data_IF_781887539705
#
_entry.id   IF_781887539705
#
_cell.length_a   1.000
_cell.length_b   1.000
_cell.length_c   1.000
_cell.angle_alpha   90.00
_cell.angle_beta   90.00
_cell.angle_gamma   90.00
#
_symmetry.space_group_name_H-M   'P 1'
#
loop_
_entity.id
_entity.type
_entity.pdbx_description
1 polymer ?
#
# COMPACT_ATOMS: atom_id res chain seq x y z
N UNK A 1 -19.22 -23.55 -25.80
CA UNK A 1 -18.31 -22.67 -25.20
C UNK A 1 -16.77 -22.47 -25.26
N UNK A 2 -16.58 -20.79 -25.09
CA UNK A 2 -15.39 -21.13 -25.50
C UNK A 2 -14.13 -21.39 -24.49
N UNK A 3 -12.53 -21.56 -24.90
CA UNK A 3 -12.07 -21.79 -23.60
C UNK A 3 -12.00 -20.71 -23.00
N UNK A 4 -12.14 -19.51 -23.14
CA UNK A 4 -12.15 -18.00 -22.75
C UNK A 4 -13.20 -18.07 -21.11
N UNK A 5 -14.55 -18.88 -22.25
CA UNK A 5 -15.38 -18.53 -21.11
C UNK A 5 -15.54 -19.81 -20.02
N UNK A 6 -14.96 -20.91 -20.37
CA UNK A 6 -14.30 -21.94 -19.37
C UNK A 6 -13.03 -21.01 -18.24
N UNK A 7 -12.27 -20.34 -18.63
CA UNK A 7 -11.13 -19.83 -17.81
C UNK A 7 -11.85 -18.92 -16.83
N UNK A 8 -12.53 -18.06 -17.56
CA UNK A 8 -13.82 -16.59 -16.93
C UNK A 8 -14.57 -17.56 -15.97
N UNK A 9 -15.02 -18.65 -15.73
CA UNK A 9 -16.06 -19.35 -15.28
C UNK A 9 -14.74 -20.13 -13.86
N UNK A 10 -14.37 -20.60 -14.35
CA UNK A 10 -12.96 -20.80 -13.66
C UNK A 10 -12.31 -19.86 -12.37
N UNK A 11 -12.13 -18.90 -12.69
CA UNK A 11 -11.55 -17.91 -11.72
C UNK A 11 -12.46 -17.19 -11.19
N UNK A 12 -13.64 -17.10 -12.27
CA UNK A 12 -14.97 -16.88 -10.67
C UNK A 12 -15.44 -17.33 -9.71
N UNK A 13 -15.18 -18.48 -10.23
CA UNK A 13 -15.38 -19.61 -8.65
C UNK A 13 -14.55 -19.47 -7.97
N UNK A 14 -13.35 -19.55 -8.30
CA UNK A 14 -12.16 -19.67 -7.37
C UNK A 14 -11.88 -18.56 -6.19
N UNK A 15 -12.87 -17.55 -6.72
CA UNK A 15 -13.00 -15.92 -5.93
C UNK A 15 -14.15 -15.63 -5.28
N UNK A 16 -15.28 -16.71 -5.82
CA UNK A 16 -16.19 -16.23 -5.12
C UNK A 16 -17.34 -18.04 -5.36
N UNK A 17 -17.29 -18.81 -4.81
CA UNK A 17 -17.83 -20.26 -5.42
C UNK A 17 -19.07 -20.15 -4.28
N UNK A 18 -19.52 -19.40 -3.12
CA UNK A 18 -21.15 -19.54 -3.27
C UNK A 18 -21.73 -18.83 -3.87
N UNK A 19 -21.58 -17.81 -5.03
CA UNK A 19 -21.80 -17.49 -5.84
C UNK A 19 -21.88 -17.76 -7.52
N UNK A 20 -21.02 -18.29 -7.94
CA UNK A 20 -20.52 -19.15 -9.00
C UNK A 20 -20.64 -20.30 -9.34
N UNK A 21 -21.47 -21.35 -10.04
CA UNK A 21 -20.93 -22.18 -10.60
C UNK A 21 -19.54 -22.94 -10.76
N UNK A 22 -19.50 -24.19 -9.86
CA UNK A 22 -18.10 -25.12 -10.20
C UNK A 22 -18.42 -25.41 -11.62
N UNK A 23 -16.93 -24.91 -12.16
CA UNK A 23 -16.81 -25.66 -13.46
C UNK A 23 -17.17 -27.46 -13.68
N UNK A 24 -18.02 -27.65 -14.96
CA UNK A 24 -18.47 -29.16 -14.61
C UNK A 24 -17.31 -29.89 -15.40
N UNK A 25 -16.04 -29.20 -16.01
CA UNK A 25 -15.10 -30.13 -16.81
C UNK A 25 -13.99 -30.30 -15.32
N UNK A 26 -13.77 -29.74 -14.13
CA UNK A 26 -12.65 -29.51 -13.44
C UNK A 26 -13.51 -30.53 -11.82
N UNK A 27 -12.20 -31.37 -11.57
CA UNK A 27 -12.58 -32.12 -10.40
C UNK A 27 -12.75 -31.69 -8.73
N UNK A 28 -13.97 -31.31 -8.14
CA UNK A 28 -14.23 -30.55 -7.28
C UNK A 28 -12.85 -30.40 -6.26
N UNK A 29 -12.07 -31.42 -6.11
CA UNK A 29 -10.66 -31.48 -5.17
C UNK A 29 -9.76 -30.74 -6.02
N UNK A 30 -9.26 -30.33 -6.70
CA UNK A 30 -8.44 -29.57 -7.64
C UNK A 30 -8.86 -27.87 -7.58
N UNK A 31 -10.90 -27.97 -7.44
CA UNK A 31 -10.71 -26.40 -7.23
C UNK A 31 -10.63 -25.86 -5.71
N UNK A 32 -10.64 -26.86 -5.10
CA UNK A 32 -10.56 -26.56 -3.36
C UNK A 32 -9.27 -26.25 -3.06
N UNK A 33 -8.23 -27.13 -4.10
CA UNK A 33 -6.45 -26.33 -3.54
C UNK A 33 -6.51 -25.51 -4.28
N UNK A 34 -6.72 -25.13 -5.34
CA UNK A 34 -6.58 -23.83 -5.75
C UNK A 34 -6.81 -22.37 -5.11
N UNK A 35 -8.25 -23.06 -4.92
CA UNK A 35 -8.90 -21.42 -4.17
C UNK A 35 -8.08 -21.47 -2.74
N UNK A 36 -8.02 -22.62 -2.24
CA UNK A 36 -7.14 -22.11 -0.87
C UNK A 36 -5.71 -22.17 -0.99
N UNK A 37 -5.07 -22.16 -1.90
CA UNK A 37 -3.77 -21.65 -2.82
C UNK A 37 -3.72 -19.86 -2.69
N UNK A 38 -4.71 -19.92 -4.02
CA UNK A 38 -4.74 -18.25 -4.18
C UNK A 38 -5.61 -17.53 -2.79
N UNK A 39 -5.90 -17.57 -1.77
CA UNK A 39 -6.84 -16.97 -0.80
C UNK A 39 -5.26 -17.34 0.09
N UNK A 40 -4.81 -17.94 0.13
CA UNK A 40 -3.47 -18.11 1.36
C UNK A 40 -2.36 -16.91 0.53
N UNK A 41 -2.19 -17.40 -0.70
CA UNK A 41 -1.17 -16.22 -1.20
C UNK A 41 -1.49 -14.26 -0.78
N UNK A 42 -3.08 -14.43 -1.77
CA UNK A 42 -3.24 -13.18 -0.80
C UNK A 42 -3.15 -12.63 0.53
N UNK A 43 -3.84 -13.48 1.34
CA UNK A 43 -3.27 -13.53 2.85
C UNK A 43 -2.54 -12.62 3.49
N UNK A 44 -1.19 -14.05 2.94
CA UNK A 44 0.02 -13.79 3.22
C UNK A 44 0.55 -12.60 2.43
N UNK A 45 0.13 -11.85 1.67
CA UNK A 45 0.60 -10.68 0.96
C UNK A 45 0.18 -9.64 1.35
N UNK A 46 -0.80 -9.34 2.34
CA UNK A 46 -1.76 -8.19 2.67
C UNK A 46 -1.15 -8.34 3.71
N UNK A 47 -1.11 -9.71 4.48
CA UNK A 47 -0.30 -9.45 6.46
C UNK A 47 1.16 -9.14 6.01
N UNK A 48 1.85 -9.48 5.07
CA UNK A 48 2.96 -8.93 4.93
C UNK A 48 2.95 -7.14 4.74
N UNK A 49 2.25 -6.39 3.69
CA UNK A 49 1.75 -5.63 3.49
C UNK A 49 1.22 -4.36 4.18
N UNK A 50 0.33 -5.16 5.45
CA UNK A 50 -0.25 -4.53 6.18
C UNK A 50 -0.16 -4.49 7.92
N UNK A 51 1.36 -5.07 8.07
CA UNK A 51 1.46 -5.70 9.36
C UNK A 51 0.74 -4.93 11.12
N UNK A 52 0.34 -3.77 10.90
CA UNK A 52 0.26 -3.07 11.96
C UNK A 52 -1.47 -3.23 12.05
N UNK A 53 -1.80 -3.09 10.48
CA UNK A 53 -3.48 -3.16 10.70
C UNK A 53 -4.10 -4.31 10.66
N UNK A 54 -3.21 -5.31 10.33
CA UNK A 54 -3.19 -7.00 10.70
C UNK A 54 -3.11 -7.39 11.98
N UNK A 55 -2.44 -6.69 12.54
CA UNK A 55 -2.10 -7.28 13.81
C UNK A 55 -3.16 -6.42 15.07
N UNK A 56 -3.86 -5.16 14.74
CA UNK A 56 -5.03 -4.34 15.12
C UNK A 56 -6.26 -5.20 14.94
N UNK A 57 -6.24 -6.04 14.02
CA UNK A 57 -7.38 -6.33 13.61
C UNK A 57 -7.65 -8.27 13.76
N UNK A 58 -9.12 -8.36 14.73
CA UNK A 58 -9.39 -9.66 15.30
C UNK A 58 -9.43 -10.58 14.14
N UNK A 59 -8.22 -11.74 14.16
CA UNK A 59 -8.57 -13.08 13.31
C UNK A 59 -9.44 -13.28 12.24
N UNK A 60 -11.00 -13.58 13.04
CA UNK A 60 -11.97 -13.53 12.09
C UNK A 60 -12.18 -11.88 11.50
N UNK A 61 -12.19 -10.72 11.57
CA UNK A 61 -12.54 -9.80 10.90
C UNK A 61 -11.97 -9.85 9.82
N UNK A 62 -10.58 -9.91 10.20
CA UNK A 62 -9.11 -9.89 9.05
C UNK A 62 -9.19 -10.82 7.77
N UNK A 63 -9.89 -12.17 8.11
CA UNK A 63 -10.17 -13.43 7.29
C UNK A 63 -11.74 -12.98 6.25
N UNK A 64 -12.68 -12.07 7.10
CA UNK A 64 -13.68 -11.89 6.12
C UNK A 64 -13.21 -10.69 5.30
N UNK A 65 -12.49 -9.78 5.86
CA UNK A 65 -12.08 -9.04 4.94
C UNK A 65 -10.88 -9.18 3.93
N UNK A 66 -10.19 -10.04 3.61
CA UNK A 66 -9.44 -11.12 2.79
C UNK A 66 -10.58 -11.60 1.95
N UNK A 67 -11.42 -12.11 2.45
CA UNK A 67 -12.23 -13.10 1.56
C UNK A 67 -13.41 -12.12 1.01
N UNK A 68 -13.88 -11.15 1.25
CA UNK A 68 -14.24 -10.13 0.81
C UNK A 68 -13.66 -9.09 -0.45
N UNK A 69 -12.28 -9.16 0.16
CA UNK A 69 -11.59 -8.20 -1.38
C UNK A 69 -11.42 -9.46 -2.31
N UNK A 70 -11.07 -10.76 -1.71
CA UNK A 70 -10.55 -11.70 -3.15
C UNK A 70 -12.45 -11.93 -3.76
N UNK A 71 -13.57 -11.42 -3.87
CA UNK A 71 -14.76 -11.61 -4.21
C UNK A 71 -14.70 -9.98 -5.09
N UNK A 72 -14.43 -9.22 -4.22
CA UNK A 72 -14.29 -7.83 -5.28
C UNK A 72 -13.27 -7.28 -6.03
N UNK A 73 -12.37 -7.83 -5.73
CA UNK A 73 -11.21 -7.92 -6.64
C UNK A 73 -10.82 -8.56 -7.63
N UNK A 74 -11.51 -7.99 -8.89
CA UNK A 74 -10.47 -8.17 -10.33
C UNK A 74 -9.48 -7.95 -10.18
N UNK A 75 -8.70 -8.60 -10.47
CA UNK A 75 -6.89 -8.15 -10.86
C UNK A 75 -6.93 -7.78 -12.23
N UNK A 76 -6.76 -6.66 -12.39
CA UNK A 76 -6.68 -5.91 -13.53
C UNK A 76 -5.10 -5.67 -13.77
N UNK A 77 -4.07 -6.17 -13.03
CA UNK A 77 -2.85 -6.43 -13.16
C UNK A 77 -2.02 -7.85 -12.82
N UNK A 78 -1.16 -7.87 -13.75
CA UNK A 78 -0.33 -9.29 -13.24
C UNK A 78 0.88 -8.91 -11.79
N UNK A 79 1.16 -7.64 -11.86
CA UNK A 79 2.05 -7.54 -10.71
C UNK A 79 1.03 -6.87 -9.04
N UNK A 80 1.80 -8.12 -8.54
CA UNK A 80 1.57 -8.46 -7.12
C UNK A 80 1.94 -7.04 -6.23
N UNK A 81 2.49 -6.04 -6.55
CA UNK A 81 2.74 -4.55 -6.16
C UNK A 81 0.94 -3.94 -5.89
N UNK A 82 0.29 -4.19 -7.00
CA UNK A 82 -0.65 -3.67 -7.08
C UNK A 82 -1.96 -4.09 -6.31
N UNK A 83 -1.69 -5.38 -6.21
CA UNK A 83 -2.48 -5.82 -5.42
C UNK A 83 -3.09 -5.21 -3.57
N UNK A 84 -1.61 -4.08 -3.25
CA UNK A 84 -1.81 -3.55 -1.92
C UNK A 84 -2.52 -2.22 -1.85
N UNK A 85 -2.23 -1.99 -3.49
CA UNK A 85 -2.98 -0.30 -3.92
C UNK A 85 -4.75 -0.63 -3.83
N UNK A 86 -5.06 -2.02 -4.26
CA UNK A 86 -6.25 -2.18 -4.75
C UNK A 86 -6.77 -2.47 -3.01
N UNK A 87 -6.11 -3.05 -2.55
CA UNK A 87 -6.60 -3.42 -0.72
C UNK A 87 -7.02 -2.06 -0.55
N UNK A 88 -6.19 -1.22 -0.45
CA UNK A 88 -6.45 -0.04 -0.07
C UNK A 88 -7.84 0.70 -0.27
N UNK A 89 -7.93 0.98 -1.93
CA UNK A 89 -9.45 1.34 -2.86
C UNK A 89 -10.43 0.51 -2.49
N UNK A 90 -10.13 -0.99 -1.93
CA UNK A 90 -11.45 -1.51 -1.74
C UNK A 90 -11.68 -1.17 -0.07
N UNK A 91 -11.12 -1.13 0.64
CA UNK A 91 -11.15 -0.66 2.17
C UNK A 91 -11.65 0.80 2.65
N UNK A 92 -11.37 1.55 1.22
CA UNK A 92 -12.07 3.25 1.60
C UNK A 92 -13.70 2.77 0.98
N UNK A 93 -13.89 1.71 0.00
CA UNK A 93 -15.19 1.61 -0.70
C UNK A 93 -16.18 0.31 -0.07
N UNK A 94 -15.38 -0.36 1.03
CA UNK A 94 -15.82 -1.11 1.81
C UNK A 94 -16.60 -1.02 3.00
N UNK A 95 -18.23 -1.17 2.28
CA UNK A 95 -19.17 -0.80 3.92
C UNK A 95 -19.23 -2.11 4.76
N UNK A 96 -18.41 -2.17 5.71
CA UNK A 96 -18.27 -2.98 6.55
C UNK A 96 -18.49 -2.30 8.03
N UNK A 97 -19.16 -2.19 9.02
CA UNK A 97 -19.14 -1.65 10.19
C UNK A 97 -17.99 -1.88 11.24
N UNK A 98 -16.78 -2.72 10.77
CA UNK A 98 -15.45 -3.08 11.52
C UNK A 98 -14.35 -1.84 10.82
N UNK A 99 -14.58 -1.45 9.40
CA UNK A 99 -13.89 -1.00 8.63
C UNK A 99 -14.25 0.63 8.92
N UNK A 100 -13.61 1.62 9.94
CA UNK A 100 -13.29 2.82 10.30
C UNK A 100 -12.74 3.15 9.57
N UNK A 101 -12.83 4.99 9.66
CA UNK A 101 -11.62 5.65 9.57
C UNK A 101 -10.17 5.34 9.74
N UNK A 102 -10.15 4.89 11.04
CA UNK A 102 -8.65 4.69 11.58
C UNK A 102 -8.22 3.34 10.79
N UNK A 103 -9.11 2.27 10.57
CA UNK A 103 -8.64 1.29 9.55
C UNK A 103 -8.00 1.98 8.21
N UNK A 104 -8.90 2.87 7.48
CA UNK A 104 -8.51 3.43 5.80
C UNK A 104 -7.80 4.36 6.11
N UNK A 105 -7.07 5.09 7.27
CA UNK A 105 -6.09 5.72 7.46
C UNK A 105 -4.66 4.92 7.70
N UNK A 106 -4.77 3.55 8.45
CA UNK A 106 -3.47 2.89 8.96
C UNK A 106 -3.31 1.96 7.46
N UNK A 107 -4.59 1.76 7.10
CA UNK A 107 -3.99 0.80 5.12
C UNK A 107 -3.41 2.05 4.44
N UNK A 108 -3.77 3.29 4.27
CA UNK A 108 -2.98 4.23 3.14
C UNK A 108 -1.59 4.79 3.73
N UNK A 109 -1.93 4.92 5.27
CA UNK A 109 -0.06 5.04 6.03
C UNK A 109 0.53 3.99 5.08
N UNK A 110 0.18 2.74 5.65
CA UNK A 110 1.24 1.27 5.51
C UNK A 110 1.74 1.16 4.27
N UNK A 111 0.61 1.49 3.31
CA UNK A 111 0.67 1.53 1.69
C UNK A 111 2.42 2.54 1.62
N UNK A 112 2.04 3.67 2.21
CA UNK A 112 2.77 4.47 1.66
C UNK A 112 4.29 4.03 1.37
N UNK A 113 4.80 3.69 2.72
CA UNK A 113 6.14 2.88 2.62
C UNK A 113 6.46 2.02 1.51
N UNK A 114 6.00 1.09 1.26
CA UNK A 114 5.28 0.20 0.23
C UNK A 114 5.99 0.72 -0.87
N UNK A 115 5.11 1.89 -1.04
CA UNK A 115 4.89 2.54 -2.49
C UNK A 115 6.19 3.15 -2.73
N UNK A 116 6.63 3.97 -1.56
CA UNK A 116 7.99 4.84 -1.72
C UNK A 116 9.06 3.87 -1.94
N UNK A 117 9.03 2.78 -1.46
CA UNK A 117 10.54 1.77 -1.41
C UNK A 117 10.56 0.85 -2.92
N UNK A 118 9.53 0.91 -3.43
CA UNK A 118 8.88 0.37 -4.79
C UNK A 118 8.67 1.44 -6.41
N UNK A 119 8.74 2.51 -6.15
CA UNK A 119 8.41 3.31 -7.05
C UNK A 119 9.49 3.44 -7.92
N UNK A 120 9.23 3.48 -9.13
CA UNK A 120 10.10 3.57 -10.45
C UNK A 120 10.69 4.99 -10.08
N UNK A 121 11.57 5.38 -10.37
CA UNK A 121 12.70 6.52 -10.82
C UNK A 121 12.92 6.70 -12.06
N UNK A 122 12.42 7.74 -12.65
CA UNK A 122 12.85 7.11 -14.41
C UNK A 122 14.32 8.08 -14.46
N UNK A 123 15.13 7.98 -15.32
CA UNK A 123 16.52 8.10 -15.84
C UNK A 123 17.22 9.83 -15.61
N UNK A 124 15.64 10.43 -15.96
CA UNK A 124 15.80 11.63 -16.08
C UNK A 124 15.57 12.05 -14.78
N UNK A 125 15.12 11.62 -13.71
CA UNK A 125 15.68 12.14 -12.31
C UNK A 125 16.96 11.67 -11.99
N UNK A 126 17.31 12.77 -11.84
CA UNK A 126 19.23 12.87 -11.11
C UNK A 126 18.86 13.41 -10.02
N UNK A 127 20.03 13.04 -9.03
CA UNK A 127 20.44 13.90 -7.56
C UNK A 127 20.86 15.04 -8.29
N UNK A 128 20.28 16.32 -7.65
CA UNK A 128 20.52 17.76 -7.49
C UNK A 128 22.05 17.92 -7.93
N UNK A 129 22.37 18.85 -8.94
CA UNK A 129 23.86 19.61 -8.54
C UNK A 129 24.22 20.67 -7.87
N UNK A 130 24.91 20.40 -6.65
CA UNK A 130 25.15 21.26 -5.43
C UNK A 130 25.04 22.39 -6.26
N UNK A 131 26.62 22.48 -7.03
CA UNK A 131 27.23 24.01 -7.49
C UNK A 131 26.67 24.44 -8.81
N UNK A 132 24.72 24.04 -8.85
CA UNK A 132 24.33 24.75 -9.68
C UNK A 132 22.67 25.03 -9.38
N UNK A 133 22.36 24.90 -8.04
CA UNK A 133 21.19 24.95 -7.74
C UNK A 133 19.66 26.06 -7.73
N UNK A 134 20.40 26.78 -8.51
CA UNK A 134 19.43 28.30 -8.56
C UNK A 134 18.79 28.04 -10.64
N UNK A 135 20.21 27.27 -11.41
CA UNK A 135 19.77 26.98 -12.99
C UNK A 135 18.98 25.38 -12.81
N UNK A 136 18.19 25.16 -12.19
CA UNK A 136 18.06 23.34 -11.88
C UNK A 136 16.22 23.62 -11.89
N UNK A 137 15.47 22.58 -12.27
CA UNK A 137 14.35 22.56 -12.60
C UNK A 137 14.27 21.62 -11.02
N UNK A 138 13.34 22.25 -10.20
CA UNK A 138 13.40 21.36 -9.10
C UNK A 138 12.08 20.26 -9.51
N UNK A 139 11.64 19.35 -9.02
CA UNK A 139 10.51 17.99 -8.84
C UNK A 139 10.60 17.24 -7.99
N UNK A 140 9.39 17.17 -7.73
CA UNK A 140 9.28 16.21 -6.70
C UNK A 140 9.30 14.65 -7.08
N UNK A 141 10.45 14.19 -6.08
CA UNK A 141 10.64 12.58 -6.48
C UNK A 141 9.46 11.54 -6.70
N UNK A 142 9.01 10.75 -7.65
CA UNK A 142 8.39 10.12 -7.98
C UNK A 142 8.16 8.97 -6.87
N UNK A 143 9.08 8.42 -5.70
CA UNK A 143 9.35 7.80 -4.35
C UNK A 143 9.05 8.70 -3.61
N UNK A 144 8.38 10.29 -3.66
CA UNK A 144 8.15 10.60 -2.01
C UNK A 144 6.35 10.69 -2.46
N UNK A 145 5.74 10.71 -1.60
CA UNK A 145 4.15 10.08 -1.33
C UNK A 145 3.34 11.28 -0.37
N UNK A 146 2.88 12.47 -0.22
CA UNK A 146 1.51 12.85 0.83
C UNK A 146 0.22 12.96 0.59
N UNK A 147 0.16 11.98 2.04
CA UNK A 147 -1.07 12.51 2.61
C UNK A 147 -1.43 13.07 4.04
N UNK A 148 -2.72 12.92 4.35
CA UNK A 148 -3.71 13.60 4.91
C UNK A 148 -4.07 12.81 6.03
N UNK A 149 -4.04 12.71 7.24
CA UNK A 149 -4.51 11.75 8.56
C UNK A 149 -4.95 12.73 9.65
N UNK A 150 -6.27 12.20 10.16
CA UNK A 150 -6.90 12.49 11.20
C UNK A 150 -6.26 11.63 12.71
N UNK A 151 -6.07 10.78 12.04
CA UNK A 151 -5.60 9.80 13.00
C UNK A 151 -3.99 9.88 13.62
N UNK A 152 -3.23 9.83 14.21
CA UNK A 152 -1.89 9.18 14.75
C UNK A 152 -1.38 8.15 14.28
N UNK A 153 -1.47 7.87 13.00
CA UNK A 153 -0.93 6.73 12.80
C UNK A 153 0.38 6.09 12.45
N UNK A 154 1.16 7.40 12.57
CA UNK A 154 2.81 6.95 12.98
C UNK A 154 2.92 6.39 14.05
N UNK A 155 1.95 6.63 14.74
CA UNK A 155 2.29 6.28 16.70
C UNK A 155 1.78 5.01 16.98
N UNK A 156 1.01 4.56 16.10
CA UNK A 156 0.07 2.98 16.13
C UNK A 156 1.09 2.14 16.05
N UNK A 157 1.23 1.46 17.13
CA UNK A 157 1.47 0.06 16.71
C UNK A 157 0.35 -1.50 17.29
N UNK A 158 0.98 -2.37 17.42
CA UNK A 158 0.33 -3.76 17.66
C UNK A 158 -0.58 -3.94 18.96
N UNK A 159 -0.38 -3.12 19.76
CA UNK A 159 -0.62 -2.73 20.94
C UNK A 159 -1.26 -1.57 21.77
N UNK A 160 -1.25 -0.66 20.81
CA UNK A 160 -1.74 0.87 21.20
C UNK A 160 -3.19 0.72 20.96
N UNK A 161 -4.05 1.09 21.83
CA UNK A 161 -4.96 1.54 21.76
C UNK A 161 -6.01 2.21 20.96
N UNK A 162 -6.92 1.86 20.55
CA UNK A 162 -8.32 3.09 19.55
C UNK A 162 -7.46 4.68 19.66
N UNK A 163 -6.81 5.41 18.91
CA UNK A 163 -6.61 7.08 19.34
C UNK A 163 -7.93 7.64 18.85
N UNK A 164 -7.96 8.34 19.71
CA UNK A 164 -9.35 9.54 19.05
C UNK A 164 -9.02 10.24 18.13
N UNK A 165 -9.96 10.66 17.34
CA UNK A 165 -9.75 11.64 15.89
C UNK A 165 -8.99 12.71 16.51
N UNK A 166 -8.00 13.56 15.57
CA UNK A 166 -7.00 14.95 16.05
C UNK A 166 -8.37 15.79 15.37
N UNK A 167 -8.37 17.16 15.88
CA UNK A 167 -8.80 18.25 15.72
C UNK A 167 -8.24 18.59 14.55
N UNK A 168 -6.57 18.59 14.50
CA UNK A 168 -5.78 18.92 13.36
C UNK A 168 -5.82 17.95 12.46
N UNK A 169 -5.81 18.05 11.24
CA UNK A 169 -5.31 16.84 10.75
C UNK A 169 -3.64 16.80 10.37
N UNK A 170 -2.85 15.61 10.27
CA UNK A 170 -1.50 15.59 10.12
C UNK A 170 -1.24 15.32 8.61
N UNK A 171 -0.48 16.29 7.97
CA UNK A 171 0.34 15.47 7.22
C UNK A 171 1.81 15.20 7.17
N UNK A 172 1.75 13.31 6.60
CA UNK A 172 2.72 12.59 5.92
C UNK A 172 3.29 12.67 4.88
N UNK A 173 4.95 12.89 5.05
CA UNK A 173 5.34 12.59 3.69
C UNK A 173 6.58 11.14 3.96
N UNK A 174 6.29 10.62 3.14
CA UNK A 174 6.93 9.13 2.93
C UNK A 174 7.83 9.43 1.71
N UNK A 175 9.25 8.77 1.76
CA UNK A 175 10.21 9.16 0.66
C UNK A 175 10.92 7.91 0.77
N UNK A 176 11.69 7.58 -0.12
CA UNK A 176 12.74 6.72 -0.20
C UNK A 176 14.06 7.83 -0.16
N UNK A 177 14.86 7.87 0.60
CA UNK A 177 15.78 8.56 0.17
C UNK A 177 17.21 7.64 -0.44
N UNK A 178 18.27 8.74 -1.25
CA UNK A 178 18.93 8.68 -2.14
C UNK A 178 20.00 8.53 -1.75
N UNK A 179 20.11 7.48 -0.36
CA UNK A 179 21.31 7.11 -0.21
C UNK A 179 22.10 6.12 -0.20
N UNK A 180 23.95 5.82 -0.46
CA UNK A 180 24.54 4.87 -0.19
C UNK A 180 24.38 3.91 0.86
N UNK A 181 23.99 2.71 0.81
CA UNK A 181 23.44 1.51 1.22
C UNK A 181 23.98 1.20 2.67
N UNK A 182 24.94 2.22 3.04
CA UNK A 182 25.21 1.66 4.58
C UNK A 182 24.83 2.82 5.54
N UNK A 183 23.95 4.14 5.00
CA UNK A 183 23.43 4.99 6.26
C UNK A 183 21.40 4.59 6.14
N UNK A 184 20.85 3.67 5.06
CA UNK A 184 19.88 3.32 5.45
C UNK A 184 19.19 2.93 6.42
N UNK A 185 20.05 2.26 7.08
CA UNK A 185 19.15 1.54 8.39
C UNK A 185 18.89 2.94 9.61
N UNK A 186 20.01 3.47 9.74
CA UNK A 186 19.52 4.51 10.65
C UNK A 186 18.71 5.70 10.19
N UNK A 187 18.39 5.78 8.95
CA UNK A 187 17.59 6.66 8.60
C UNK A 187 16.09 5.95 8.88
N UNK A 188 15.76 4.96 8.50
CA UNK A 188 14.69 3.96 8.77
C UNK A 188 14.07 4.28 10.15
N UNK A 189 15.20 4.72 11.28
CA UNK A 189 14.09 4.85 12.45
C UNK A 189 13.94 6.52 12.60
N UNK A 190 14.40 7.45 11.89
CA UNK A 190 14.67 8.75 11.66
C UNK A 190 13.29 9.51 11.24
N UNK A 191 12.32 8.55 10.38
CA UNK A 191 11.19 8.54 10.04
C UNK A 191 10.14 9.29 10.67
N UNK A 192 9.36 10.79 10.50
CA UNK A 192 8.57 11.40 11.28
C UNK A 192 9.21 12.94 11.93
N UNK A 193 9.95 13.67 11.21
CA UNK A 193 10.43 14.94 12.36
C UNK A 193 8.55 15.54 11.83
N UNK A 194 8.23 16.10 12.83
CA UNK A 194 7.23 17.21 13.01
C UNK A 194 8.26 18.96 12.86
N UNK A 195 8.40 18.98 11.79
CA UNK A 195 9.43 19.68 11.07
C UNK A 195 8.45 21.53 11.83
N UNK A 196 9.78 21.82 13.09
CA UNK A 196 9.52 23.38 13.41
C UNK A 196 10.25 24.22 12.61
N UNK A 197 10.14 25.00 11.78
CA UNK A 197 10.32 25.76 10.70
C UNK A 197 11.99 25.92 10.16
N UNK A 198 13.34 25.40 10.90
CA UNK A 198 14.57 25.39 10.40
C UNK A 198 14.66 23.96 9.79
N UNK A 199 13.92 22.95 9.80
CA UNK A 199 13.95 21.53 8.97
C UNK A 199 13.90 21.55 7.85
N UNK A 200 12.83 22.44 7.48
CA UNK A 200 11.96 22.74 6.06
C UNK A 200 13.05 22.90 5.33
N UNK A 201 13.77 23.58 5.24
CA UNK A 201 15.03 23.67 3.96
C UNK A 201 15.61 22.66 3.62
N UNK A 202 16.30 21.54 4.57
CA UNK A 202 17.26 20.44 4.61
C UNK A 202 15.61 19.48 3.56
N UNK A 203 14.75 19.13 4.12
CA UNK A 203 13.83 18.32 3.80
C UNK A 203 13.24 18.77 2.25
N UNK A 204 13.22 19.59 2.24
CA UNK A 204 13.22 20.14 0.99
C UNK A 204 14.09 19.61 -0.07
N UNK A 205 15.33 19.79 0.22
CA UNK A 205 16.56 19.82 -0.69
C UNK A 205 16.69 18.03 -0.54
N UNK A 206 16.20 17.57 0.49
CA UNK A 206 16.01 15.84 0.11
C UNK A 206 14.93 15.77 -0.70
N UNK A 207 13.62 16.30 -1.14
CA UNK A 207 12.52 15.59 -2.13
C UNK A 207 12.40 16.31 -3.30
N UNK A 208 13.72 17.45 -3.59
CA UNK A 208 13.88 17.83 -4.91
C UNK A 208 14.57 17.28 -5.46
N UNK A 209 14.38 16.52 -6.86
CA UNK A 209 15.28 15.85 -7.93
C UNK A 209 15.09 16.26 -8.98
N UNK A 210 16.72 16.65 -9.41
CA UNK A 210 16.97 17.92 -10.86
C UNK A 210 16.55 17.07 -11.97
N UNK A 211 15.27 17.89 -12.81
CA UNK A 211 15.31 17.42 -13.66
C UNK A 211 15.96 18.30 -15.19
N UNK A 212 16.82 17.71 -16.04
CA UNK A 212 17.76 18.43 -17.12
C UNK A 212 16.56 19.15 -17.96
N UNK A 213 16.50 19.87 -18.70
CA UNK A 213 15.82 20.46 -19.67
C UNK A 213 16.86 19.83 -21.05
N UNK A 214 16.62 19.23 -22.10
CA UNK A 214 17.07 19.22 -23.27
C UNK A 214 17.30 20.55 -23.68
#
# INVERSE_FOLDING_TARGET
>A
MSFIDTQKQFVAYLRDPQNNPAPTAVEGRLLAIYRRLIRNNVASFLSSGFPILKARTPAATWQSWVDAFLVSHQSNSPFFSEIGREFVSFLEQYENAQVGQLERELARYERMDVDAMFAHIPTEFRRANRDDIENQRWVVSPAAFLDQFHYPVTKLDSSSENPARQEHPQFILVYRPHVAARLADSLRRAHYSRTDSLQQEVTLLLLLTAHRLQ
#
